data_IF_215863721045
#
_entry.id   IF_215863721045
#
_cell.length_a   1.000
_cell.length_b   1.000
_cell.length_c   1.000
_cell.angle_alpha   90.00
_cell.angle_beta   90.00
_cell.angle_gamma   90.00
#
_symmetry.space_group_name_H-M   'P 1'
#
loop_
_entity.id
_entity.type
_entity.pdbx_description
1 polymer ?
#
# COMPACT_ATOMS: atom_id res chain seq x y z
N UNK A 1 24.65 -35.36 0.35
CA UNK A 1 24.76 -34.36 0.98
C UNK A 1 24.80 -32.93 0.40
N UNK A 2 24.77 -32.72 -0.86
CA UNK A 2 24.48 -31.07 -1.39
C UNK A 2 23.12 -30.91 -1.77
N UNK A 3 22.01 -31.33 -1.31
CA UNK A 3 20.79 -30.89 -1.24
C UNK A 3 20.22 -30.38 -0.57
N UNK A 4 20.99 -30.67 1.06
CA UNK A 4 20.38 -29.87 2.11
C UNK A 4 21.16 -28.28 2.05
N UNK A 5 22.55 -28.66 1.85
CA UNK A 5 23.05 -26.54 1.48
C UNK A 5 22.53 -26.05 0.75
N UNK A 6 21.98 -26.56 -0.35
CA UNK A 6 21.23 -25.71 -1.23
C UNK A 6 20.00 -25.04 -0.71
N UNK A 7 19.41 -25.92 -0.24
CA UNK A 7 17.97 -25.52 0.59
C UNK A 7 17.96 -24.41 1.63
N UNK A 8 18.83 -24.50 2.31
CA UNK A 8 19.64 -23.56 3.59
C UNK A 8 19.81 -22.33 2.89
N UNK A 9 20.42 -22.43 1.59
CA UNK A 9 21.42 -21.02 0.95
C UNK A 9 19.79 -20.28 0.77
N UNK A 10 18.88 -21.12 0.09
CA UNK A 10 17.40 -20.09 -0.47
C UNK A 10 16.99 -19.42 0.35
N UNK A 11 16.72 -20.38 1.54
CA UNK A 11 16.35 -19.94 2.87
C UNK A 11 16.71 -18.63 3.05
N UNK A 12 17.72 -18.47 3.21
CA UNK A 12 18.91 -17.20 4.24
C UNK A 12 18.11 -15.40 3.08
N UNK A 13 18.46 -16.19 1.66
CA UNK A 13 18.35 -14.88 1.05
C UNK A 13 16.98 -14.21 0.95
N UNK A 14 16.08 -15.64 0.96
CA UNK A 14 14.74 -15.01 1.26
C UNK A 14 14.06 -13.93 2.48
N UNK A 15 14.88 -14.48 3.19
CA UNK A 15 14.74 -13.48 4.36
C UNK A 15 15.41 -12.24 4.26
N UNK A 16 16.63 -12.31 4.06
CA UNK A 16 17.06 -10.59 3.76
C UNK A 16 16.48 -9.57 2.89
N UNK A 17 14.95 -10.49 1.23
CA UNK A 17 14.41 -9.86 1.08
C UNK A 17 13.42 -9.11 1.61
N UNK A 18 12.89 -10.43 2.13
CA UNK A 18 11.32 -9.63 2.61
C UNK A 18 12.02 -8.46 4.14
N UNK A 19 13.18 -8.76 4.80
CA UNK A 19 13.63 -7.53 5.46
C UNK A 19 13.64 -6.30 5.01
N UNK A 20 14.05 -6.41 4.13
CA UNK A 20 14.57 -4.95 3.12
C UNK A 20 13.20 -4.54 2.28
N UNK A 21 12.19 -5.67 1.78
CA UNK A 21 10.80 -4.70 1.70
C UNK A 21 10.01 -4.34 2.92
N UNK A 22 9.98 -5.00 4.12
CA UNK A 22 9.69 -4.45 5.35
C UNK A 22 10.24 -3.24 5.83
N UNK A 23 11.31 -2.89 5.73
CA UNK A 23 11.82 -1.83 6.22
C UNK A 23 11.22 -0.69 5.03
N UNK A 24 11.47 -0.85 3.63
CA UNK A 24 11.54 -0.01 2.70
C UNK A 24 9.69 0.70 3.23
N UNK A 25 8.72 -0.48 3.32
CA UNK A 25 7.33 -0.37 3.07
C UNK A 25 7.15 0.73 4.55
N UNK A 26 7.96 0.35 5.88
CA UNK A 26 7.89 1.09 6.89
C UNK A 26 7.92 2.95 6.78
N UNK A 27 9.22 2.94 5.95
CA UNK A 27 9.80 4.16 6.04
C UNK A 27 8.41 5.18 4.74
N UNK A 28 7.95 4.27 3.81
CA UNK A 28 7.35 4.82 3.01
C UNK A 28 5.91 5.24 3.82
N UNK A 29 5.57 4.12 4.56
CA UNK A 29 4.12 4.59 5.25
C UNK A 29 4.57 5.95 6.27
N UNK A 30 5.00 5.92 7.21
CA UNK A 30 5.57 6.88 7.91
C UNK A 30 6.13 8.84 6.98
N UNK A 31 6.10 8.57 5.65
CA UNK A 31 6.59 9.49 4.86
C UNK A 31 4.98 10.03 4.17
N UNK A 32 4.61 9.08 3.68
CA UNK A 32 3.15 9.10 3.61
C UNK A 32 2.10 10.08 4.39
N UNK A 33 2.09 9.56 6.19
CA UNK A 33 1.55 9.82 6.94
C UNK A 33 2.06 11.76 7.17
N UNK A 34 3.30 11.89 6.92
CA UNK A 34 3.94 13.33 7.45
C UNK A 34 3.59 13.88 5.90
N UNK A 35 3.38 13.50 4.79
CA UNK A 35 2.91 14.76 3.97
C UNK A 35 1.71 14.82 4.05
N UNK A 36 0.84 13.72 4.23
CA UNK A 36 -0.87 13.89 4.69
C UNK A 36 -1.06 14.96 5.77
N UNK A 37 0.00 14.97 6.77
CA UNK A 37 -0.36 15.60 7.44
C UNK A 37 0.29 17.60 7.15
N UNK A 38 0.96 17.63 6.51
CA UNK A 38 2.00 18.77 5.89
C UNK A 38 1.05 19.32 4.95
N UNK A 39 -0.18 18.59 4.49
CA UNK A 39 -0.70 19.04 3.19
C UNK A 39 -0.20 19.00 1.83
N UNK A 40 0.99 18.10 1.73
CA UNK A 40 1.64 17.79 0.64
C UNK A 40 0.64 16.82 0.02
N UNK A 41 -0.33 17.05 -0.83
CA UNK A 41 -0.95 15.67 -1.38
C UNK A 41 -0.37 15.22 -2.48
N UNK A 42 -0.17 15.75 -3.06
CA UNK A 42 1.00 15.91 -4.62
C UNK A 42 1.87 14.43 -4.23
N UNK A 43 3.12 14.75 -2.87
CA UNK A 43 4.28 13.92 -3.14
C UNK A 43 3.43 12.51 -1.96
N UNK A 44 1.98 13.20 -1.33
CA UNK A 44 1.40 11.92 -0.65
C UNK A 44 0.98 10.56 -1.94
N UNK A 45 0.26 11.37 -2.96
CA UNK A 45 -0.26 10.36 -3.87
C UNK A 45 0.69 9.61 -4.25
N UNK A 46 1.80 10.25 -4.92
CA UNK A 46 3.21 9.46 -5.07
C UNK A 46 3.95 8.07 -4.14
N UNK A 47 3.47 8.52 -3.43
CA UNK A 47 4.37 7.64 -1.89
C UNK A 47 3.06 6.22 -1.94
N UNK A 48 2.01 7.00 -1.69
CA UNK A 48 0.95 5.39 -2.14
C UNK A 48 0.83 4.84 -2.86
N UNK A 49 1.64 5.39 -4.34
CA UNK A 49 1.40 4.61 -5.20
C UNK A 49 3.03 3.58 -5.05
N UNK A 50 3.77 4.14 -4.82
CA UNK A 50 5.19 2.98 -4.02
C UNK A 50 4.46 2.29 -3.19
N UNK A 51 4.02 2.43 -2.17
CA UNK A 51 3.70 1.71 -1.08
C UNK A 51 2.64 0.87 -2.04
N UNK A 52 1.63 0.30 -2.53
CA UNK A 52 0.94 -0.28 -3.86
C UNK A 52 1.64 -0.97 -4.65
N UNK A 53 2.97 -0.41 -5.45
CA UNK A 53 3.97 -1.74 -6.03
C UNK A 53 4.69 -2.35 -5.06
N UNK A 54 4.46 -2.54 -3.79
CA UNK A 54 5.18 -3.28 -2.97
C UNK A 54 4.22 -4.45 -2.17
N UNK A 55 3.18 -3.60 -1.78
CA UNK A 55 1.96 -4.24 -1.44
C UNK A 55 0.51 -4.01 -2.05
N UNK A 56 0.16 -4.38 -3.36
CA UNK A 56 -0.97 -3.89 -4.33
C UNK A 56 -2.05 -4.80 -3.43
N UNK A 57 -2.17 -5.69 -3.00
CA UNK A 57 -3.52 -6.08 -1.90
C UNK A 57 -3.74 -5.78 -0.69
N UNK A 58 -2.79 -4.69 -0.25
CA UNK A 58 -3.30 -3.89 1.60
C UNK A 58 -4.32 -2.87 1.02
N UNK A 59 -5.24 -3.33 2.01
CA UNK A 59 -6.63 -2.19 1.92
C UNK A 59 -6.13 -1.03 2.47
N UNK A 60 -5.13 -0.86 3.11
CA UNK A 60 -5.03 0.19 4.03
C UNK A 60 -4.00 1.15 2.58
N UNK A 61 -3.36 0.67 2.03
CA UNK A 61 -2.68 1.23 1.18
C UNK A 61 -3.97 1.59 -0.54
N UNK A 62 -4.47 0.83 -0.58
CA UNK A 62 -5.69 1.25 -1.74
C UNK A 62 -6.46 2.07 -1.10
N UNK A 63 -6.67 2.19 0.28
CA UNK A 63 -7.63 3.62 1.14
C UNK A 63 -6.43 5.11 0.67
N UNK A 64 -5.19 4.96 1.47
CA UNK A 64 -4.20 5.81 0.96
C UNK A 64 -4.46 6.30 -0.40
N UNK A 65 -4.61 5.80 -1.64
CA UNK A 65 -3.98 6.28 -2.90
C UNK A 65 -5.30 6.82 -2.93
N UNK A 66 -6.71 6.77 -2.71
CA UNK A 66 -7.96 7.45 -3.34
C UNK A 66 -8.53 8.32 -2.33
N UNK A 67 -7.66 8.22 -0.52
CA UNK A 67 -7.88 9.62 0.12
C UNK A 67 -6.50 10.37 -0.33
N UNK A 68 -5.93 10.60 -0.92
CA UNK A 68 -4.56 11.16 -1.01
C UNK A 68 -5.14 12.14 -2.67
N UNK A 69 -5.38 11.20 -3.22
CA UNK A 69 -5.73 11.46 -4.97
C UNK A 69 -6.90 12.93 -4.54
N UNK A 70 -8.05 12.71 -3.55
CA UNK A 70 -9.16 13.43 -3.72
C UNK A 70 -8.35 14.72 -2.56
N UNK A 71 -8.20 14.33 -2.01
CA UNK A 71 -7.23 15.62 -0.95
C UNK A 71 -6.42 16.38 -1.77
N UNK A 72 -5.29 15.90 -2.93
CA UNK A 72 -5.09 16.55 -3.76
C UNK A 72 -6.09 17.14 -4.83
N UNK A 73 -6.99 17.20 -5.46
CA UNK A 73 -8.03 17.46 -6.13
C UNK A 73 -7.77 16.70 -7.25
N UNK A 74 -7.44 15.41 -7.36
CA UNK A 74 -6.97 14.67 -8.71
C UNK A 74 -8.31 14.20 -8.57
N UNK A 75 -8.54 13.09 -9.37
CA UNK A 75 -9.52 12.20 -10.05
C UNK A 75 -8.63 10.57 -9.59
N UNK A 76 -9.96 9.83 -9.08
CA UNK A 76 -9.10 8.51 -8.31
C UNK A 76 -9.21 7.71 -9.62
N UNK A 77 -8.16 6.97 -9.55
CA UNK A 77 -7.66 5.85 -10.68
C UNK A 77 -8.60 4.50 -10.32
N UNK A 78 -9.26 4.80 -11.42
CA UNK A 78 -10.26 3.74 -11.64
C UNK A 78 -10.44 2.29 -11.20
N UNK A 79 -8.68 1.91 -11.55
CA UNK A 79 -8.55 0.22 -11.35
C UNK A 79 -8.29 0.39 -9.35
N UNK A 80 -8.32 1.32 -9.11
CA UNK A 80 -8.29 1.71 -7.22
C UNK A 80 -9.72 0.65 -6.68
N UNK A 81 -10.45 1.53 -7.39
CA UNK A 81 -12.27 1.09 -7.14
C UNK A 81 -12.40 0.14 -7.58
N UNK A 82 -11.82 -0.93 -8.56
CA UNK A 82 -12.42 -1.91 -9.39
C UNK A 82 -11.87 -3.27 -8.55
N UNK A 83 -12.05 -3.94 -8.89
CA UNK A 83 -12.03 -5.53 -8.18
C UNK A 83 -10.78 -6.07 -8.51
N UNK A 84 -10.37 -6.47 -7.71
CA UNK A 84 -10.45 -7.15 -6.31
C UNK A 84 -10.06 -6.64 -4.91
N UNK A 85 -11.05 -5.68 -4.56
CA UNK A 85 -10.32 -5.44 -2.89
C UNK A 85 -10.53 -6.50 -1.88
N UNK A 86 -9.09 -7.22 -1.24
CA UNK A 86 -9.25 -8.77 -0.12
C UNK A 86 -10.34 -8.10 0.60
N UNK A 87 -11.25 -9.15 1.19
CA UNK A 87 -12.28 -9.42 2.15
C UNK A 87 -11.88 -10.06 3.20
N UNK A 88 -10.94 -10.10 3.63
CA UNK A 88 -10.25 -11.47 4.87
C UNK A 88 -11.26 -11.16 6.11
N UNK A 89 -10.88 -9.56 6.02
CA UNK A 89 -11.10 -9.24 7.79
C UNK A 89 -12.11 -7.81 7.68
N UNK A 90 -12.27 -7.45 8.92
CA UNK A 90 -13.66 -6.28 9.20
C UNK A 90 -12.80 -4.96 8.65
N UNK A 91 -11.46 -4.68 9.19
CA UNK A 91 -10.52 -3.75 8.71
C UNK A 91 -10.52 -3.48 7.11
N UNK A 92 -10.33 -5.03 6.18
CA UNK A 92 -10.48 -4.72 4.17
C UNK A 92 -11.78 -3.85 4.26
N UNK A 93 -12.98 -4.76 4.96
CA UNK A 93 -14.33 -3.85 4.69
C UNK A 93 -14.23 -2.78 5.12
N UNK A 94 -13.87 -1.99 5.86
CA UNK A 94 -14.39 -0.46 6.81
C UNK A 94 -13.25 0.10 5.48
N UNK A 95 -12.20 -0.43 5.11
CA UNK A 95 -11.25 0.65 4.54
C UNK A 95 -12.28 0.64 3.07
N UNK A 96 -12.64 -0.28 2.53
CA UNK A 96 -13.30 -0.39 1.52
C UNK A 96 -14.35 0.85 1.15
N UNK A 97 -15.15 0.46 2.26
CA UNK A 97 -16.31 1.63 2.71
C UNK A 97 -16.06 2.80 3.01
N UNK A 98 -14.78 2.60 3.56
CA UNK A 98 -14.52 4.31 3.65
C UNK A 98 -13.63 5.20 2.20
N UNK A 99 -13.26 4.45 1.34
CA UNK A 99 -12.87 4.75 0.00
C UNK A 99 -13.68 5.14 -0.90
N UNK A 100 -15.18 3.84 -0.65
CA UNK A 100 -15.98 4.44 -1.31
C UNK A 100 -16.86 5.22 -1.37
N UNK A 101 -16.68 5.47 -0.07
CA UNK A 101 -17.47 7.18 0.59
C UNK A 101 -16.99 8.59 0.30
N UNK A 102 -15.29 8.31 0.24
CA UNK A 102 -14.82 9.46 -0.23
C UNK A 102 -14.61 9.17 -1.57
N UNK A 103 -14.65 8.49 -2.56
CA UNK A 103 -14.34 8.78 -4.25
C UNK A 103 -15.75 8.83 -4.74
N UNK A 104 -16.88 8.43 -3.87
CA UNK A 104 -18.09 9.17 -4.46
C UNK A 104 -18.92 10.57 -4.03
N UNK A 105 -17.51 11.11 -3.66
CA UNK A 105 -17.84 12.44 -3.35
C UNK A 105 -17.08 13.92 -4.30
N UNK A 106 -16.18 12.65 -5.28
CA UNK A 106 -15.83 13.76 -6.34
C UNK A 106 -15.96 13.49 -7.61
#
# INVERSE_FOLDING_TARGET
MTKFINLFLCLFSLNCLAAESTKEWNELNEMYARQMENGLYLDAVDTSLKLNNLEPTDTTVLLYIVYSHTKAGLSVPIWVLAEPWPNKSVKDRMNRLIAESIGSNT
#
